data_IF_873104425559
#
_entry.id   IF_873104425559
#
_cell.length_a   1.000
_cell.length_b   1.000
_cell.length_c   1.000
_cell.angle_alpha   90.00
_cell.angle_beta   90.00
_cell.angle_gamma   90.00
#
_symmetry.space_group_name_H-M   'P 1'
#
loop_
_entity.id
_entity.type
_entity.pdbx_description
1 polymer ?
#
# COMPACT_ATOMS: atom_id res chain seq x y z
N UNK A 1 10.72 -20.81 -0.44
CA UNK A 1 9.09 -21.00 -0.79
C UNK A 1 8.64 -19.74 0.16
N UNK A 2 9.39 -19.33 1.21
CA UNK A 2 8.59 -18.04 2.19
C UNK A 2 9.04 -16.65 1.35
N UNK A 3 9.73 -16.47 0.22
CA UNK A 3 9.86 -15.25 -0.24
C UNK A 3 8.54 -15.21 -1.79
N UNK A 4 8.32 -16.37 -1.47
CA UNK A 4 6.88 -15.82 -2.72
C UNK A 4 5.70 -15.03 -2.51
N UNK A 5 5.17 -14.66 -2.92
CA UNK A 5 4.11 -13.75 -3.54
C UNK A 5 2.96 -14.98 -3.63
N UNK A 6 1.99 -14.27 -2.49
CA UNK A 6 0.83 -15.11 -1.90
C UNK A 6 -0.62 -15.20 -3.13
N UNK A 7 -1.50 -16.31 -3.29
CA UNK A 7 -2.18 -16.27 -4.30
C UNK A 7 -3.16 -15.48 -4.27
N UNK A 8 -3.47 -14.70 -3.38
CA UNK A 8 -4.75 -13.45 -2.98
C UNK A 8 -3.66 -12.02 -3.37
N UNK A 9 -2.33 -11.95 -3.26
CA UNK A 9 -1.51 -11.07 -4.00
C UNK A 9 -0.98 -10.70 -5.61
N UNK A 10 -1.42 -12.44 -6.43
CA UNK A 10 -0.60 -12.76 -7.42
C UNK A 10 -2.11 -12.59 -7.88
N UNK A 11 -3.18 -13.07 -8.01
CA UNK A 11 -4.46 -12.85 -8.25
C UNK A 11 -4.70 -11.78 -8.72
N UNK A 12 -4.65 -10.44 -7.78
CA UNK A 12 -4.92 -9.10 -7.81
C UNK A 12 -4.22 -8.37 -8.83
N UNK A 13 -2.24 -8.35 -8.48
CA UNK A 13 -1.91 -8.55 -9.72
C UNK A 13 -2.69 -8.47 -11.06
N UNK A 14 -3.10 -9.88 -11.29
CA UNK A 14 -3.16 -10.63 -12.66
C UNK A 14 -5.17 -9.34 -13.37
N UNK A 15 -5.55 -8.55 -12.12
CA UNK A 15 -6.93 -7.97 -12.45
C UNK A 15 -6.59 -6.74 -12.96
N UNK A 16 -5.04 -6.63 -12.67
CA UNK A 16 -4.74 -4.87 -13.57
C UNK A 16 -4.14 -4.91 -14.71
N UNK A 17 -3.83 -6.21 -15.07
CA UNK A 17 -3.29 -6.18 -16.32
C UNK A 17 -3.99 -7.20 -17.35
N UNK A 18 -3.97 -6.82 -18.60
CA UNK A 18 -4.23 -7.57 -19.53
C UNK A 18 -4.33 -7.85 -21.25
N UNK A 19 -3.75 -8.44 -22.39
CA UNK A 19 -3.43 -7.83 -23.61
C UNK A 19 -2.99 -8.86 -24.47
N UNK A 20 -2.28 -8.39 -25.36
CA UNK A 20 -1.92 -9.61 -26.46
C UNK A 20 -0.21 -10.00 -26.17
N UNK A 21 0.59 -8.89 -25.11
CA UNK A 21 2.31 -9.40 -25.02
C UNK A 21 2.59 -8.99 -23.70
N UNK A 22 3.26 -9.89 -22.76
CA UNK A 22 3.71 -9.26 -21.70
C UNK A 22 5.55 -10.06 -21.30
N UNK A 23 6.13 -9.28 -20.24
CA UNK A 23 7.21 -10.13 -20.29
C UNK A 23 7.59 -9.58 -18.68
N UNK A 24 7.78 -10.65 -17.82
CA UNK A 24 8.60 -10.91 -16.22
C UNK A 24 10.05 -10.82 -16.48
N UNK A 25 10.39 -9.43 -15.94
CA UNK A 25 11.52 -9.21 -16.03
C UNK A 25 12.70 -9.70 -14.63
N UNK A 26 11.68 -10.66 -13.62
CA UNK A 26 12.59 -10.59 -12.31
C UNK A 26 12.16 -11.97 -12.10
N UNK A 27 10.89 -13.12 -12.83
CA UNK A 27 10.82 -14.71 -12.78
C UNK A 27 10.55 -14.50 -11.39
N UNK A 28 11.65 -15.11 -10.65
CA UNK A 28 11.82 -15.83 -9.06
C UNK A 28 10.97 -17.01 -9.17
N UNK A 29 9.91 -17.64 -8.26
CA UNK A 29 9.58 -18.92 -8.18
C UNK A 29 8.55 -18.96 -9.49
N UNK A 30 8.29 -17.83 -10.57
CA UNK A 30 7.29 -17.45 -10.90
C UNK A 30 5.46 -17.71 -10.73
N UNK A 31 5.77 -17.22 -9.99
CA UNK A 31 4.03 -17.56 -9.18
C UNK A 31 3.46 -16.11 -9.66
N UNK A 32 3.81 -14.74 -9.82
CA UNK A 32 3.29 -13.86 -10.19
C UNK A 32 3.23 -13.82 -11.56
N UNK A 33 4.44 -14.13 -12.36
CA UNK A 33 3.90 -14.60 -13.84
C UNK A 33 3.08 -16.09 -14.47
N UNK A 34 3.01 -16.66 -13.19
CA UNK A 34 1.53 -17.59 -14.16
C UNK A 34 0.54 -17.31 -13.43
N UNK A 35 0.14 -16.03 -12.78
CA UNK A 35 -1.08 -15.36 -12.78
C UNK A 35 -1.06 -14.63 -13.67
N UNK A 36 0.10 -13.77 -14.04
CA UNK A 36 -0.12 -12.43 -15.11
C UNK A 36 -0.46 -13.09 -16.59
N UNK A 37 0.72 -14.58 -16.60
CA UNK A 37 0.46 -14.99 -18.06
C UNK A 37 -0.80 -15.26 -18.44
N UNK A 38 -1.74 -15.57 -17.87
CA UNK A 38 -2.99 -16.40 -18.14
C UNK A 38 -4.43 -14.95 -18.74
N UNK A 39 -3.81 -14.08 -18.33
CA UNK A 39 -4.07 -12.60 -18.92
C UNK A 39 -3.22 -11.89 -20.07
N UNK A 40 -2.18 -12.83 -20.48
CA UNK A 40 -1.87 -12.50 -22.10
C UNK A 40 -1.82 -13.55 -23.12
N UNK A 41 -1.64 -13.51 -24.20
CA UNK A 41 -1.56 -14.21 -25.99
C UNK A 41 -0.34 -15.09 -25.27
N UNK A 42 0.62 -14.21 -25.12
CA UNK A 42 2.20 -14.67 -25.05
C UNK A 42 3.21 -13.80 -23.51
N UNK A 43 3.83 -14.31 -23.16
CA UNK A 43 4.20 -14.30 -22.04
C UNK A 43 5.32 -14.87 -21.79
N UNK A 44 6.86 -13.96 -21.80
CA UNK A 44 7.62 -14.34 -21.49
C UNK A 44 8.39 -14.33 -19.92
N UNK A 45 8.90 -15.13 -19.78
CA UNK A 45 9.44 -15.25 -18.10
C UNK A 45 10.91 -15.17 -18.19
N UNK A 46 11.55 -14.06 -16.75
CA UNK A 46 12.82 -13.93 -17.41
C UNK A 46 13.56 -14.03 -16.12
N UNK A 47 15.00 -15.01 -16.02
CA UNK A 47 15.30 -14.94 -14.77
C UNK A 47 16.83 -15.46 -14.63
N UNK A 48 17.38 -15.19 -13.83
CA UNK A 48 19.02 -14.77 -14.07
C UNK A 48 19.68 -16.39 -13.61
N UNK A 49 18.69 -16.68 -12.66
CA UNK A 49 19.59 -18.29 -12.36
C UNK A 49 19.20 -19.79 -12.71
N UNK A 50 19.82 -20.65 -13.30
CA UNK A 50 19.67 -20.94 -14.18
C UNK A 50 18.43 -22.24 -13.47
N UNK A 51 18.89 -22.95 -12.15
CA UNK A 51 18.21 -24.19 -11.19
C UNK A 51 16.75 -22.66 -11.19
N UNK A 52 16.27 -21.75 -11.62
CA UNK A 52 14.83 -20.84 -11.09
C UNK A 52 14.04 -21.34 -12.59
N UNK A 53 15.14 -21.03 -13.63
CA UNK A 53 14.67 -21.06 -15.16
C UNK A 53 14.62 -22.71 -15.69
N UNK A 54 15.10 -23.38 -14.84
CA UNK A 54 15.14 -25.39 -15.32
C UNK A 54 13.74 -25.50 -14.28
N UNK A 55 13.35 -24.82 -13.07
CA UNK A 55 11.69 -25.29 -12.31
C UNK A 55 10.94 -24.99 -13.45
N UNK A 56 11.02 -23.47 -13.71
CA UNK A 56 10.01 -22.38 -14.28
C UNK A 56 9.50 -23.19 -15.72
N UNK A 57 10.55 -24.13 -16.74
CA UNK A 57 10.25 -24.73 -17.44
C UNK A 57 9.35 -26.46 -17.37
N UNK A 58 9.85 -26.93 -15.98
CA UNK A 58 9.18 -27.73 -15.36
C UNK A 58 7.58 -27.52 -15.09
N UNK A 59 7.69 -26.89 -14.34
CA UNK A 59 6.14 -25.81 -13.53
C UNK A 59 4.92 -25.36 -14.61
N UNK A 60 5.68 -24.97 -15.46
CA UNK A 60 4.62 -24.05 -16.12
C UNK A 60 3.68 -24.84 -17.10
N UNK A 61 4.08 -25.93 -18.19
CA UNK A 61 3.48 -26.93 -18.73
C UNK A 61 2.07 -27.42 -17.43
N UNK A 62 2.76 -27.74 -16.12
CA UNK A 62 2.04 -28.62 -15.16
C UNK A 62 0.80 -27.48 -14.78
N UNK A 63 1.19 -26.06 -14.93
CA UNK A 63 0.32 -25.19 -14.71
C UNK A 63 -0.60 -24.73 -15.62
N UNK A 64 -0.30 -25.40 -16.85
CA UNK A 64 -1.53 -25.35 -18.25
C UNK A 64 -0.88 -23.75 -18.78
N UNK A 65 0.44 -23.73 -18.73
CA UNK A 65 0.90 -22.15 -19.22
C UNK A 65 1.79 -22.78 -20.33
N UNK A 66 2.01 -23.62 -21.38
CA UNK A 66 2.81 -24.22 -22.64
C UNK A 66 3.46 -22.80 -23.30
N UNK A 67 2.36 -21.97 -23.49
CA UNK A 67 3.06 -20.61 -24.02
C UNK A 67 3.61 -19.44 -23.50
N UNK A 68 4.60 -19.94 -22.14
CA UNK A 68 5.23 -19.24 -21.71
C UNK A 68 6.90 -19.37 -22.53
N UNK A 69 7.26 -18.30 -22.83
CA UNK A 69 8.88 -18.68 -23.37
C UNK A 69 9.41 -18.39 -21.94
N UNK A 70 10.63 -18.96 -21.64
CA UNK A 70 11.41 -19.12 -20.27
C UNK A 70 12.84 -18.63 -20.77
N UNK A 71 13.53 -17.47 -20.21
CA UNK A 71 14.44 -17.07 -20.94
C UNK A 71 15.48 -16.74 -19.51
N UNK A 72 16.46 -17.89 -19.53
CA UNK A 72 17.93 -17.52 -18.70
C UNK A 72 18.38 -16.11 -18.64
N UNK A 73 18.44 -14.85 -18.32
CA UNK A 73 18.80 -13.63 -18.67
C UNK A 73 18.91 -12.55 -17.76
N UNK A 74 19.62 -11.72 -17.34
CA UNK A 74 19.74 -10.89 -16.40
C UNK A 74 18.34 -9.37 -16.95
N UNK A 75 17.60 -8.74 -16.26
CA UNK A 75 16.44 -7.65 -16.79
C UNK A 75 17.25 -6.77 -17.65
N UNK A 76 18.36 -6.48 -17.36
CA UNK A 76 18.75 -5.38 -18.31
C UNK A 76 19.01 -5.28 -19.67
N UNK A 77 20.09 -6.85 -19.91
CA UNK A 77 20.34 -6.79 -21.27
C UNK A 77 18.97 -7.43 -22.06
N UNK A 78 18.08 -7.98 -21.08
CA UNK A 78 17.35 -8.69 -21.76
C UNK A 78 16.12 -7.80 -22.20
N UNK A 79 15.87 -6.78 -21.39
CA UNK A 79 15.24 -5.59 -21.76
C UNK A 79 15.68 -4.19 -23.37
N UNK A 80 17.10 -4.19 -22.41
CA UNK A 80 17.78 -3.76 -24.30
C UNK A 80 17.52 -4.42 -25.33
N UNK A 81 17.43 -5.98 -25.42
CA UNK A 81 17.27 -6.33 -26.87
C UNK A 81 15.93 -6.97 -27.03
N UNK A 82 14.83 -7.08 -26.04
CA UNK A 82 13.22 -7.18 -26.38
C UNK A 82 12.95 -6.15 -27.54
N UNK A 83 11.76 -6.42 -28.28
CA UNK A 83 10.96 -6.23 -28.88
C UNK A 83 9.68 -5.57 -27.70
N UNK A 84 8.58 -3.86 -28.21
CA UNK A 84 8.16 -3.52 -27.27
C UNK A 84 6.92 -4.79 -27.14
N UNK A 85 6.43 -4.78 -25.87
CA UNK A 85 5.34 -6.05 -25.23
C UNK A 85 4.13 -4.66 -24.58
N UNK A 86 3.00 -4.60 -24.75
CA UNK A 86 2.02 -4.07 -23.48
C UNK A 86 2.33 -4.19 -22.34
N UNK A 87 2.62 -5.16 -21.49
CA UNK A 87 3.19 -5.02 -20.43
C UNK A 87 4.55 -5.69 -19.77
N UNK A 88 5.17 -4.67 -18.72
CA UNK A 88 6.02 -5.37 -18.41
C UNK A 88 6.15 -5.38 -16.61
N UNK A 89 6.56 -6.48 -15.85
CA UNK A 89 6.37 -6.79 -15.01
C UNK A 89 8.07 -6.75 -13.96
N UNK A 90 8.16 -6.49 -12.88
CA UNK A 90 9.40 -6.18 -12.16
C UNK A 90 8.95 -6.22 -10.74
N UNK A 91 9.39 -7.37 -10.16
CA UNK A 91 9.74 -7.56 -8.60
C UNK A 91 11.14 -7.59 -8.39
N UNK A 92 12.00 -6.39 -8.70
CA UNK A 92 12.52 -6.24 -7.88
C UNK A 92 13.21 -6.75 -6.37
N UNK A 93 14.39 -7.43 -6.14
CA UNK A 93 15.14 -7.55 -5.12
C UNK A 93 15.65 -6.45 -4.45
N UNK A 94 15.63 -6.05 -2.91
CA UNK A 94 16.74 -5.30 -2.25
C UNK A 94 17.85 -5.65 -2.06
N UNK A 95 18.73 -4.65 -2.92
CA UNK A 95 20.13 -4.36 -2.34
C UNK A 95 20.00 -3.94 -1.01
N UNK A 96 20.66 -4.53 0.05
CA UNK A 96 21.51 -3.99 0.87
C UNK A 96 23.05 -4.25 0.76
N UNK A 97 24.29 -4.06 1.03
CA UNK A 97 25.23 -4.45 1.04
C UNK A 97 25.74 -4.82 2.91
N UNK A 98 24.74 -5.09 3.40
CA UNK A 98 24.62 -5.72 4.45
C UNK A 98 23.44 -6.73 5.33
N UNK A 99 22.72 -6.53 4.37
CA UNK A 99 21.12 -7.23 4.73
C UNK A 99 20.11 -6.54 5.65
N UNK A 100 20.03 -5.47 5.44
CA UNK A 100 19.66 -4.29 6.13
C UNK A 100 18.21 -3.88 5.36
N UNK A 101 16.92 -3.53 6.03
CA UNK A 101 15.66 -3.27 5.20
C UNK A 101 16.05 -2.06 4.57
N UNK A 102 16.24 -1.98 3.20
CA UNK A 102 16.12 -0.98 2.32
C UNK A 102 14.63 -0.43 2.20
N UNK A 103 14.59 1.51 2.24
CA UNK A 103 13.43 2.39 2.12
C UNK A 103 13.38 2.71 0.79
N UNK A 104 14.50 3.00 0.26
CA UNK A 104 14.50 3.74 -1.53
C UNK A 104 14.42 2.52 -2.25
N UNK A 105 13.84 3.36 -2.88
CA UNK A 105 13.56 2.66 -4.76
C UNK A 105 14.67 2.36 -5.44
N UNK A 106 15.88 2.87 -5.47
CA UNK A 106 17.24 3.54 -5.99
C UNK A 106 18.06 1.92 -5.20
N UNK A 107 17.96 1.34 -4.00
CA UNK A 107 18.41 0.55 -3.85
C UNK A 107 18.38 -1.04 -4.33
N UNK A 108 16.91 -0.78 -5.27
CA UNK A 108 16.33 -1.87 -5.69
C UNK A 108 17.43 -2.42 -6.72
N UNK A 109 17.26 -4.35 -7.11
CA UNK A 109 17.72 -4.71 -7.95
C UNK A 109 17.07 -5.89 -8.91
N UNK A 110 16.60 -5.34 -9.93
CA UNK A 110 17.70 -4.49 -10.81
C UNK A 110 16.99 -2.55 -10.31
N UNK A 111 17.47 -1.95 -10.97
CA UNK A 111 17.14 -0.45 -10.58
C UNK A 111 16.59 0.11 -11.22
N UNK A 112 15.01 -0.08 -10.62
CA UNK A 112 13.87 0.63 -11.77
C UNK A 112 14.15 2.13 -11.44
N UNK A 113 14.71 2.88 -11.11
CA UNK A 113 14.87 4.23 -11.20
C UNK A 113 15.83 4.62 -12.41
N UNK A 114 16.81 3.62 -12.73
CA UNK A 114 17.85 3.97 -13.59
C UNK A 114 17.24 3.10 -14.83
N UNK A 115 16.44 2.15 -14.58
CA UNK A 115 15.42 1.71 -15.97
C UNK A 115 14.28 2.23 -16.24
N UNK A 116 14.03 2.90 -15.52
CA UNK A 116 12.20 3.53 -15.88
C UNK A 116 12.30 4.05 -17.26
N UNK A 117 13.36 4.89 -18.36
CA UNK A 117 13.05 5.55 -19.42
C UNK A 117 13.11 4.31 -20.25
N UNK A 118 13.88 3.18 -20.43
CA UNK A 118 14.05 2.15 -20.92
C UNK A 118 12.30 1.21 -20.62
N UNK A 119 12.38 1.15 -19.47
CA UNK A 119 10.89 0.45 -19.43
C UNK A 119 9.80 0.59 -20.00
N UNK A 120 9.01 2.35 -19.76
CA UNK A 120 8.23 3.17 -20.58
C UNK A 120 8.37 3.13 -22.17
N UNK A 121 8.89 3.12 -22.71
CA UNK A 121 9.59 3.05 -24.33
C UNK A 121 9.34 1.41 -24.60
N UNK A 122 9.75 0.40 -23.95
CA UNK A 122 9.47 -0.96 -24.37
C UNK A 122 8.15 -1.47 -23.87
N UNK A 123 7.24 -0.95 -22.77
CA UNK A 123 5.51 -1.79 -22.66
C UNK A 123 4.73 -0.25 -22.74
N UNK A 124 3.68 -0.33 -22.95
CA UNK A 124 2.41 0.48 -22.57
C UNK A 124 2.30 0.46 -21.22
N UNK A 125 2.17 -0.48 -20.19
CA UNK A 125 2.22 -0.66 -19.14
C UNK A 125 3.23 -0.86 -18.45
N UNK A 126 3.85 -0.83 -17.53
CA UNK A 126 5.03 -1.65 -16.43
C UNK A 126 4.32 -1.42 -14.60
N UNK A 127 4.15 -2.88 -14.37
CA UNK A 127 4.17 -3.17 -13.40
C UNK A 127 5.61 -3.41 -12.63
N UNK A 128 5.97 -2.47 -11.22
CA UNK A 128 6.55 -2.90 -10.49
C UNK A 128 6.05 -2.95 -8.93
N UNK A 129 6.33 -4.59 -8.63
CA UNK A 129 5.94 -4.44 -7.65
C UNK A 129 6.86 -4.10 -6.36
N UNK A 130 6.74 -3.89 -5.07
CA UNK A 130 7.69 -3.12 -4.09
C UNK A 130 7.31 -3.52 -2.54
N UNK A 131 8.11 -3.62 -1.85
CA UNK A 131 8.16 -3.99 -0.63
C UNK A 131 7.36 -3.03 0.23
N UNK A 132 6.12 -3.21 1.15
CA UNK A 132 5.86 -2.36 1.90
C UNK A 132 6.38 -1.73 2.98
N UNK A 133 7.73 -1.80 2.88
CA UNK A 133 8.79 -0.85 3.98
C UNK A 133 9.19 0.13 3.48
N UNK A 134 9.27 0.52 1.91
CA UNK A 134 9.21 1.24 0.82
C UNK A 134 8.70 2.44 1.21
N UNK A 135 9.27 3.39 1.06
CA UNK A 135 8.95 4.99 1.43
C UNK A 135 8.31 5.40 -0.05
N UNK A 136 6.58 5.21 0.13
CA UNK A 136 6.35 6.32 -1.24
C UNK A 136 6.31 7.31 -1.50
N UNK A 137 6.55 8.24 -0.41
CA UNK A 137 6.79 9.77 -1.02
C UNK A 137 8.09 10.03 -1.86
N UNK A 138 8.79 8.76 -1.29
CA UNK A 138 10.38 8.84 -2.11
C UNK A 138 10.12 8.18 -3.49
N UNK A 139 9.38 7.28 -3.38
CA UNK A 139 9.12 6.37 -4.87
C UNK A 139 8.67 7.78 -5.80
N UNK A 140 7.62 8.21 -5.33
CA UNK A 140 6.72 9.22 -6.32
C UNK A 140 7.92 10.11 -6.36
N UNK A 141 8.76 10.45 -5.81
CA UNK A 141 9.40 11.96 -6.20
C UNK A 141 10.49 10.88 -6.94
N UNK A 142 11.27 9.54 -7.06
CA UNK A 142 11.97 9.22 -7.87
C UNK A 142 11.91 9.06 -9.33
N UNK A 143 10.59 8.76 -9.28
CA UNK A 143 9.85 7.82 -10.47
C UNK A 143 8.72 8.79 -11.02
N UNK A 144 9.37 8.99 -12.58
CA UNK A 144 8.45 10.33 -13.29
C UNK A 144 7.14 9.89 -14.13
N UNK A 145 6.96 8.84 -14.30
CA UNK A 145 5.68 8.09 -15.18
C UNK A 145 4.91 7.62 -14.31
N UNK A 146 4.67 7.38 -12.94
CA UNK A 146 4.31 6.51 -12.03
C UNK A 146 2.65 7.51 -12.11
N UNK A 147 1.25 6.57 -12.81
CA UNK A 147 0.45 6.70 -12.91
C UNK A 147 -0.94 6.49 -11.87
N UNK A 148 -0.33 5.41 -11.51
CA UNK A 148 -1.33 4.51 -10.15
C UNK A 148 -0.17 4.20 -9.11
N UNK A 149 -0.27 4.17 -7.81
CA UNK A 149 -0.19 3.13 -6.71
C UNK A 149 -0.94 2.50 -5.94
N UNK A 150 -0.91 1.27 -5.56
CA UNK A 150 -1.67 0.19 -5.17
C UNK A 150 -1.32 -0.04 -3.95
N UNK A 151 -2.08 0.09 -2.79
CA UNK A 151 -1.35 -0.68 -1.70
C UNK A 151 -2.15 -1.89 -1.12
N UNK A 152 -1.53 -3.05 -1.35
CA UNK A 152 -2.41 -4.16 -1.15
C UNK A 152 -1.93 -4.91 0.07
N UNK A 153 -3.21 -4.79 1.05
CA UNK A 153 -3.10 -5.52 2.23
C UNK A 153 -4.26 -7.03 2.02
N UNK A 154 -3.09 -7.75 3.12
CA UNK A 154 -3.98 -9.27 3.21
C UNK A 154 -4.15 -9.34 4.51
N UNK A 155 -5.54 -9.53 4.96
CA UNK A 155 -5.99 -9.63 6.23
C UNK A 155 -5.32 -8.10 7.30
N UNK A 156 -4.93 -8.15 8.19
CA UNK A 156 -4.42 -6.74 8.97
C UNK A 156 -2.95 -6.41 8.38
N UNK A 157 -2.36 -7.17 7.42
CA UNK A 157 -0.91 -6.59 6.89
C UNK A 157 -0.84 -5.78 5.86
N UNK A 158 -0.19 -5.13 5.71
CA UNK A 158 0.37 -4.27 4.20
C UNK A 158 1.24 -5.85 3.53
N UNK A 159 0.96 -6.37 2.35
CA UNK A 159 2.19 -7.01 1.51
C UNK A 159 3.32 -6.63 0.68
N UNK A 160 2.88 -5.52 -0.13
CA UNK A 160 2.98 -5.13 -1.16
C UNK A 160 2.53 -4.09 -2.01
N UNK A 161 3.47 -3.40 -2.21
CA UNK A 161 3.20 -1.68 -3.20
C UNK A 161 2.92 -2.58 -4.49
N UNK A 162 2.36 -1.63 -5.42
CA UNK A 162 2.94 -1.64 -7.01
C UNK A 162 2.73 -0.77 -7.45
N UNK A 163 3.45 -0.07 -8.20
CA UNK A 163 3.54 1.02 -9.03
C UNK A 163 3.37 0.91 -10.19
N UNK A 164 2.14 1.48 -11.03
CA UNK A 164 2.12 1.43 -12.27
C UNK A 164 2.54 2.41 -13.04
N UNK A 165 3.59 2.14 -13.91
CA UNK A 165 4.23 3.45 -14.71
C UNK A 165 3.62 3.54 -16.20
N UNK A 166 3.58 4.42 -16.65
CA UNK A 166 2.84 4.47 -18.51
C UNK A 166 3.04 6.12 -18.41
N UNK A 167 3.78 6.41 -20.13
CA UNK A 167 3.69 7.14 -21.07
C UNK A 167 2.13 7.58 -21.43
N UNK A 168 1.60 8.73 -20.68
CA UNK A 168 0.03 8.73 -21.46
C UNK A 168 0.67 9.09 -22.82
N UNK A 169 -0.46 8.83 -24.15
CA UNK A 169 -0.09 9.09 -25.67
C UNK A 169 -0.15 10.53 -25.32
N UNK A 170 0.81 11.45 -25.63
CA UNK A 170 1.09 12.86 -26.08
C UNK A 170 -0.30 12.73 -27.42
N UNK A 171 -1.69 13.49 -26.46
CA UNK A 171 -2.50 13.97 -27.24
C UNK A 171 -1.91 14.85 -28.77
N UNK A 172 -1.88 14.44 -30.14
CA UNK A 172 -0.98 14.94 -30.64
C UNK A 172 -0.77 16.12 -31.04
N UNK A 173 -0.01 16.36 -31.65
CA UNK A 173 0.42 17.76 -32.52
C UNK A 173 -0.24 18.58 -32.74
N UNK A 174 -0.44 19.59 -31.38
CA UNK A 174 -0.73 21.08 -30.89
C UNK A 174 0.38 21.86 -31.90
N UNK A 175 0.07 22.72 -32.88
CA UNK A 175 1.62 23.46 -33.01
C UNK A 175 2.56 24.54 -31.65
N UNK A 176 3.30 24.04 -31.71
CA UNK A 176 3.98 24.99 -30.75
C UNK A 176 3.96 26.31 -31.36
N UNK A 177 3.17 27.47 -31.12
CA UNK A 177 2.76 28.76 -31.66
C UNK A 177 3.94 29.76 -30.40
N UNK A 178 5.26 30.02 -31.30
CA UNK A 178 6.33 30.83 -30.16
C UNK A 178 5.61 31.80 -29.65
N UNK A 179 5.59 31.36 -28.22
CA UNK A 179 5.55 32.82 -27.81
C UNK A 179 6.86 32.78 -26.37
N UNK A 180 7.53 33.03 -26.72
CA UNK A 180 8.26 34.57 -25.92
C UNK A 180 7.99 34.06 -24.37
N UNK A 181 9.86 33.35 -24.10
CA UNK A 181 10.48 34.19 -22.36
C UNK A 181 9.42 34.48 -21.77
N UNK A 182 8.89 34.03 -20.46
CA UNK A 182 8.98 34.59 -19.12
C UNK A 182 10.14 33.32 -18.30
N UNK A 183 11.19 33.78 -17.89
CA UNK A 183 12.02 33.29 -16.48
C UNK A 183 10.72 33.05 -15.65
N UNK A 184 10.87 31.72 -14.69
CA UNK A 184 9.58 31.40 -14.43
C UNK A 184 8.98 30.69 -13.80
N UNK A 185 9.42 28.78 -14.85
CA UNK A 185 8.69 27.76 -14.62
C UNK A 185 8.87 27.45 -13.25
N UNK A 186 8.88 27.57 -12.34
CA UNK A 186 9.18 27.02 -11.02
C UNK A 186 9.20 25.77 -10.86
N UNK A 187 9.09 24.39 -10.14
CA UNK A 187 9.82 23.13 -10.38
C UNK A 187 7.91 22.86 -10.32
N UNK A 188 6.56 23.51 -10.11
CA UNK A 188 5.17 23.40 -10.13
C UNK A 188 4.98 22.61 -11.32
N UNK A 189 5.55 23.10 -12.49
CA UNK A 189 5.02 22.47 -14.00
C UNK A 189 5.11 20.83 -14.16
N UNK A 190 5.91 20.28 -13.59
CA UNK A 190 6.20 18.65 -13.80
C UNK A 190 5.54 17.65 -12.90
N UNK A 191 4.97 18.45 -11.78
CA UNK A 191 4.34 18.15 -10.31
C UNK A 191 2.59 17.59 -10.85
N UNK A 192 1.86 18.30 -12.18
CA UNK A 192 0.79 18.16 -12.51
C UNK A 192 -0.03 16.85 -12.88
N UNK A 193 0.82 15.70 -12.93
CA UNK A 193 0.31 14.14 -13.30
C UNK A 193 -0.13 13.75 -11.88
N UNK A 194 -1.58 13.69 -11.71
CA UNK A 194 -2.47 13.44 -10.46
C UNK A 194 -2.27 12.14 -10.51
N UNK A 195 -1.24 11.45 -9.49
CA UNK A 195 -1.07 10.20 -8.88
C UNK A 195 -2.38 9.08 -8.17
N UNK A 196 -2.72 7.97 -8.47
CA UNK A 196 -3.91 7.22 -8.16
C UNK A 196 -3.23 6.50 -6.88
N UNK A 197 -3.86 6.65 -5.73
CA UNK A 197 -3.58 5.50 -5.02
C UNK A 197 -4.69 4.46 -4.27
N UNK A 198 -4.78 3.37 -5.11
CA UNK A 198 -6.00 2.52 -4.80
C UNK A 198 -5.69 1.72 -3.55
N UNK A 199 -6.34 1.55 -2.75
CA UNK A 199 -5.91 0.99 -1.27
C UNK A 199 -6.70 -0.48 -1.15
N UNK A 200 -6.37 -1.57 -1.16
CA UNK A 200 -7.09 -2.90 -1.02
C UNK A 200 -6.38 -3.84 0.02
N UNK A 201 -7.64 -3.58 0.98
CA UNK A 201 -7.52 -5.04 1.87
C UNK A 201 -8.72 -5.86 1.47
N UNK A 202 -7.84 -7.06 1.47
CA UNK A 202 -8.57 -8.52 0.89
C UNK A 202 -8.26 -9.28 2.61
N UNK A 203 -9.74 -9.41 2.97
CA UNK A 203 -9.70 -10.22 4.11
C UNK A 203 -9.88 -11.73 3.89
N UNK A 204 -9.56 -12.83 4.70
CA UNK A 204 -9.25 -14.10 4.65
C UNK A 204 -11.43 -14.30 4.69
N UNK A 205 -11.65 -13.49 5.72
CA UNK A 205 -13.72 -13.42 5.95
C UNK A 205 -13.78 -12.04 5.86
N UNK A 206 -14.82 -11.89 5.25
CA UNK A 206 -15.56 -10.70 5.07
C UNK A 206 -15.70 -10.33 3.60
N UNK A 207 -15.94 -8.79 3.46
CA UNK A 207 -15.87 -8.23 2.12
C UNK A 207 -14.76 -7.73 1.77
N UNK A 208 -14.17 -7.43 0.92
CA UNK A 208 -13.27 -7.15 -0.21
C UNK A 208 -13.43 -5.66 0.14
N UNK A 209 -12.50 -4.63 0.74
CA UNK A 209 -12.59 -3.34 0.68
C UNK A 209 -12.06 -2.52 -0.34
N UNK A 210 -12.04 -1.54 -1.16
CA UNK A 210 -10.91 -1.00 -2.05
C UNK A 210 -11.75 0.60 -2.15
N UNK A 211 -10.31 1.31 -1.91
CA UNK A 211 -10.76 2.26 -1.69
C UNK A 211 -9.85 3.59 -2.90
N UNK A 212 -10.26 4.54 -3.31
CA UNK A 212 -9.56 5.36 -4.36
C UNK A 212 -9.39 6.80 -4.08
N UNK A 213 -8.11 7.56 -4.00
CA UNK A 213 -7.83 8.90 -3.91
C UNK A 213 -6.80 9.19 -4.57
N UNK A 214 -6.57 10.81 -4.57
CA UNK A 214 -5.38 11.01 -5.09
C UNK A 214 -4.78 12.09 -4.22
N UNK A 215 -3.29 12.24 -4.59
CA UNK A 215 -2.49 13.24 -3.39
C UNK A 215 -2.96 14.17 -3.09
N UNK A 216 -3.52 14.84 -4.08
CA UNK A 216 -4.09 16.37 -4.05
C UNK A 216 -5.06 16.15 -2.98
N UNK A 217 -5.98 15.43 -3.56
CA UNK A 217 -7.18 15.14 -2.47
C UNK A 217 -7.22 14.74 -1.21
N UNK A 218 -6.33 14.26 -0.55
CA UNK A 218 -4.91 14.00 0.30
C UNK A 218 -5.15 15.53 0.81
N UNK A 219 -4.06 16.71 0.16
CA UNK A 219 -3.42 17.42 0.41
C UNK A 219 -4.48 18.65 0.85
N UNK A 220 -6.04 18.52 0.04
CA UNK A 220 -7.15 19.48 0.12
C UNK A 220 -7.94 19.15 0.87
N UNK A 221 -8.04 17.86 1.29
CA UNK A 221 -8.85 17.88 1.98
C UNK A 221 -9.10 18.44 3.44
N UNK A 222 -10.41 18.45 4.00
CA UNK A 222 -10.61 19.13 5.13
C UNK A 222 -10.15 18.18 6.69
N UNK A 223 -9.66 18.42 7.65
CA UNK A 223 -9.59 16.97 8.64
C UNK A 223 -10.09 18.01 10.24
N UNK A 224 -11.38 17.85 10.08
CA UNK A 224 -11.21 18.34 11.38
C UNK A 224 -11.30 17.39 13.02
N UNK A 225 -10.18 18.11 13.68
CA UNK A 225 -9.99 17.37 14.42
C UNK A 225 -10.79 17.79 16.23
N UNK A 226 -11.04 16.25 16.97
CA UNK A 226 -11.89 16.28 17.95
C UNK A 226 -11.54 16.97 18.86
N UNK A 227 -12.38 17.45 19.60
CA UNK A 227 -12.01 17.64 20.99
C UNK A 227 -12.05 17.01 22.62
N UNK A 228 -12.86 16.18 21.84
CA UNK A 228 -13.50 14.69 22.72
C UNK A 228 -13.60 13.69 21.84
N UNK A 229 -13.87 12.69 22.59
CA UNK A 229 -14.34 11.27 21.90
C UNK A 229 -16.03 10.81 22.03
N UNK A 230 -16.22 10.51 20.21
CA UNK A 230 -17.53 11.16 20.28
C UNK A 230 -18.48 9.36 20.35
N UNK A 231 -19.32 9.19 20.14
CA UNK A 231 -20.01 7.91 20.60
C UNK A 231 -19.03 6.61 20.11
N UNK A 232 -18.68 6.88 18.71
CA UNK A 232 -18.00 6.14 17.60
C UNK A 232 -16.71 6.17 17.65
N UNK A 233 -15.44 4.96 17.37
CA UNK A 233 -14.50 5.41 17.11
C UNK A 233 -13.95 4.16 16.47
N UNK A 234 -13.48 4.88 15.13
CA UNK A 234 -12.92 4.38 14.02
C UNK A 234 -11.01 4.12 13.58
N UNK A 235 -10.72 2.88 13.42
CA UNK A 235 -8.97 2.68 13.21
C UNK A 235 -9.07 2.26 11.73
N UNK A 236 -8.51 2.95 10.33
CA UNK A 236 -8.74 2.68 8.91
C UNK A 236 -7.67 1.00 9.14
N UNK A 237 -8.49 0.31 8.04
CA UNK A 237 -7.37 -0.05 7.33
C UNK A 237 -5.78 -0.01 7.33
N UNK A 238 -5.30 -1.11 7.09
CA UNK A 238 -3.47 -0.99 7.00
C UNK A 238 -3.30 -0.18 5.49
N UNK A 239 -4.05 -1.06 4.92
CA UNK A 239 -3.41 -0.27 3.23
C UNK A 239 -3.87 1.58 2.93
N UNK A 240 -5.07 1.81 3.60
CA UNK A 240 -5.20 3.42 4.05
C UNK A 240 -4.01 4.03 4.69
N UNK A 241 -3.92 3.58 6.17
CA UNK A 241 -2.48 3.75 6.69
C UNK A 241 -1.48 4.42 5.95
N UNK A 242 -1.48 3.21 5.13
CA UNK A 242 0.16 2.96 4.43
C UNK A 242 0.09 3.64 2.98
N UNK A 243 -0.70 3.86 2.24
CA UNK A 243 -1.38 5.13 1.88
C UNK A 243 -1.07 6.47 2.12
N UNK A 244 -1.37 6.91 3.38
CA UNK A 244 -1.56 8.08 3.84
C UNK A 244 -2.68 8.83 3.65
N UNK A 245 -3.50 8.23 3.87
CA UNK A 245 -5.23 8.64 3.66
C UNK A 245 -5.46 8.93 4.81
N UNK A 246 -5.22 10.40 5.10
CA UNK A 246 -5.27 10.75 6.76
C UNK A 246 -6.65 11.83 6.58
N UNK A 247 -6.54 13.19 5.63
CA UNK A 247 -7.06 14.04 5.55
C UNK A 247 -8.39 13.77 4.93
N UNK A 248 -8.39 12.81 3.88
CA UNK A 248 -9.19 12.81 2.93
C UNK A 248 -10.41 11.45 3.76
N UNK A 249 -9.94 10.63 4.41
CA UNK A 249 -11.33 9.82 5.49
C UNK A 249 -11.51 11.00 6.09
N UNK A 250 -11.35 11.75 6.43
CA UNK A 250 -11.71 12.40 7.54
C UNK A 250 -13.06 13.48 6.67
N UNK A 251 -12.62 13.65 6.07
CA UNK A 251 -13.53 14.20 5.26
C UNK A 251 -14.61 13.58 4.48
N UNK A 252 -14.23 12.54 3.45
CA UNK A 252 -14.88 11.52 2.78
C UNK A 252 -16.11 10.62 3.90
N UNK A 253 -15.77 10.47 5.33
CA UNK A 253 -16.76 9.75 5.89
C UNK A 253 -17.38 10.65 6.88
N UNK A 254 -17.20 12.08 7.14
CA UNK A 254 -17.48 13.06 7.85
C UNK A 254 -17.20 12.39 9.47
N UNK A 255 -15.93 12.04 9.37
CA UNK A 255 -15.18 12.16 10.77
C UNK A 255 -14.40 12.91 11.21
N UNK A 256 -14.12 13.01 12.72
CA UNK A 256 -12.93 13.88 13.23
C UNK A 256 -11.99 12.76 13.41
N UNK A 257 -10.87 13.69 12.93
CA UNK A 257 -9.27 13.05 13.71
C UNK A 257 -8.96 13.23 14.85
N UNK A 258 -8.84 12.21 16.10
CA UNK A 258 -8.47 12.32 17.05
C UNK A 258 -7.00 13.24 17.27
N UNK A 259 -6.22 13.29 16.06
CA UNK A 259 -4.85 14.05 16.48
C UNK A 259 -4.38 13.66 15.09
N UNK A 260 -3.29 14.51 14.34
CA UNK A 260 -2.32 14.40 13.37
C UNK A 260 -1.72 13.31 13.34
N UNK A 261 -0.83 12.13 14.31
CA UNK A 261 -0.18 11.43 14.98
C UNK A 261 -0.85 10.33 14.92
N UNK A 262 -2.13 10.20 15.40
CA UNK A 262 -3.35 9.00 16.05
C UNK A 262 -3.41 8.14 15.44
N UNK A 263 -4.01 8.66 14.15
CA UNK A 263 -4.60 8.19 12.73
C UNK A 263 -6.18 7.26 13.31
N UNK A 264 -6.55 8.03 14.37
CA UNK A 264 -8.26 7.31 15.10
C UNK A 264 -9.05 8.77 14.74
N UNK A 265 -10.09 7.84 14.35
CA UNK A 265 -11.32 8.80 14.43
C UNK A 265 -12.76 8.73 14.82
N UNK A 266 -13.49 9.82 14.96
CA UNK A 266 -14.25 9.62 15.85
C UNK A 266 -15.85 10.38 15.11
N UNK A 267 -16.82 10.01 15.80
CA UNK A 267 -18.28 10.72 15.55
C UNK A 267 -19.33 10.47 16.33
N UNK A 268 -20.20 11.10 16.59
CA UNK A 268 -21.17 10.78 17.22
C UNK A 268 -22.49 9.39 16.48
N UNK A 269 -22.78 9.78 15.18
CA UNK A 269 -23.28 9.05 14.32
C UNK A 269 -22.63 7.45 13.83
N UNK A 270 -23.12 6.52 13.67
CA UNK A 270 -22.25 5.19 13.22
C UNK A 270 -21.96 5.68 11.17
N UNK A 271 -21.07 5.43 11.10
CA UNK A 271 -20.52 5.51 9.93
C UNK A 271 -20.12 3.98 9.66
N UNK A 272 -21.12 3.57 8.60
CA UNK A 272 -21.36 2.11 8.45
C UNK A 272 -20.60 1.28 7.70
N UNK A 273 -20.27 2.35 6.51
CA UNK A 273 -19.56 1.90 5.92
C UNK A 273 -17.72 2.23 5.71
N UNK A 274 -17.53 2.80 6.94
CA UNK A 274 -16.00 2.89 6.97
C UNK A 274 -15.09 2.05 6.59
N UNK A 275 -14.22 2.49 6.30
CA UNK A 275 -12.97 1.06 5.93
C UNK A 275 -11.81 0.93 6.85
N UNK A 276 -12.21 0.24 7.53
CA UNK A 276 -11.46 -0.27 9.09
C UNK A 276 -12.22 -1.21 9.69
N UNK A 277 -11.95 -0.98 11.49
CA UNK A 277 -13.01 -1.42 12.56
C UNK A 277 -13.01 -0.03 13.00
N UNK A 278 -14.60 -0.51 13.40
CA UNK A 278 -15.46 0.54 13.97
C UNK A 278 -15.93 -0.25 15.39
N UNK A 279 -16.14 0.84 16.28
CA UNK A 279 -16.34 0.55 17.70
C UNK A 279 -17.15 1.54 17.99
N UNK A 280 -18.14 0.99 18.88
CA UNK A 280 -19.17 1.86 20.24
C UNK A 280 -17.68 1.87 21.15
N UNK A 281 -18.51 3.37 21.40
CA UNK A 281 -17.54 4.18 22.85
C UNK A 281 -18.43 3.65 23.67
N UNK A 282 -18.08 3.04 24.69
CA UNK A 282 -18.74 3.23 26.21
C UNK A 282 -18.01 3.44 27.49
N UNK A 283 -16.76 4.05 27.41
CA UNK A 283 -16.00 4.37 28.59
C UNK A 283 -15.12 5.83 27.77
N UNK A 284 -14.29 6.49 28.47
CA UNK A 284 -13.53 7.37 28.07
C UNK A 284 -12.77 7.71 29.32
N UNK A 285 -11.68 7.06 29.54
CA UNK A 285 -10.74 7.80 30.87
C UNK A 285 -9.03 8.29 30.81
N UNK A 286 -8.87 9.22 31.45
CA UNK A 286 -7.58 9.69 31.75
C UNK A 286 -6.41 8.17 32.70
N UNK A 287 -5.38 8.91 32.99
CA UNK A 287 -4.58 8.10 33.40
C UNK A 287 -4.35 7.84 34.67
N UNK A 288 -5.48 8.55 35.58
CA UNK A 288 -5.35 8.84 37.25
C UNK A 288 -5.77 7.48 37.93
N UNK A 289 -5.63 6.98 38.76
CA UNK A 289 -5.51 6.00 39.35
C UNK A 289 -6.77 5.73 40.41
N UNK A 290 -7.78 6.65 40.14
CA UNK A 290 -9.09 6.58 40.61
C UNK A 290 -10.20 5.74 39.45
N UNK A 291 -9.49 6.78 38.53
CA UNK A 291 -10.44 6.48 37.19
C UNK A 291 -10.22 5.34 36.44
N UNK A 292 -9.29 4.83 36.59
CA UNK A 292 -8.33 3.43 35.98
C UNK A 292 -9.25 2.48 36.67
N UNK A 293 -9.66 2.49 37.94
CA UNK A 293 -9.98 1.58 38.48
C UNK A 293 -11.44 1.45 38.61
N UNK A 294 -12.51 2.49 37.89
CA UNK A 294 -13.81 2.88 37.59
C UNK A 294 -13.69 2.29 35.75
N UNK A 295 -12.76 2.21 35.14
CA UNK A 295 -12.61 2.53 33.79
C UNK A 295 -12.93 0.50 33.22
N UNK A 296 -11.75 0.12 34.30
CA UNK A 296 -11.32 -1.33 34.20
C UNK A 296 -12.12 -1.98 35.28
N UNK A 297 -13.29 -1.47 35.53
CA UNK A 297 -14.46 -2.55 36.51
C UNK A 297 -14.71 -3.83 35.59
N UNK A 298 -14.50 -5.26 36.25
CA UNK A 298 -15.44 -6.04 35.65
C UNK A 298 -14.68 -6.58 34.46
N UNK A 299 -13.38 -6.28 34.09
CA UNK A 299 -13.21 -6.72 33.07
C UNK A 299 -11.48 -7.10 33.35
N UNK A 300 -11.62 -8.61 32.84
CA UNK A 300 -9.92 -8.89 33.46
C UNK A 300 -9.63 -9.25 31.56
N UNK A 301 -9.75 -8.90 30.48
CA UNK A 301 -9.34 -9.49 29.31
C UNK A 301 -9.37 -8.43 28.18
N UNK A 302 -8.89 -8.10 27.63
CA UNK A 302 -9.15 -7.29 26.44
C UNK A 302 -8.32 -6.67 25.15
N UNK A 303 -8.75 -6.47 24.04
CA UNK A 303 -7.62 -6.06 22.96
C UNK A 303 -7.25 -4.90 22.87
N UNK A 304 -5.84 -4.70 23.22
CA UNK A 304 -5.10 -3.37 23.30
C UNK A 304 -4.72 -2.64 22.11
N UNK A 305 -5.43 -1.76 21.44
CA UNK A 305 -4.11 -1.18 20.71
C UNK A 305 -4.02 0.34 21.08
N UNK A 306 -2.53 0.62 20.68
CA UNK A 306 -1.87 2.24 20.96
C UNK A 306 -2.16 2.80 19.72
N UNK A 307 -1.62 4.10 19.52
CA UNK A 307 -1.87 4.89 18.59
C UNK A 307 -1.27 6.51 19.33
N UNK A 308 -0.69 6.61 18.85
CA UNK A 308 0.28 8.27 19.31
C UNK A 308 0.36 8.04 20.98
N UNK A 309 0.76 7.17 21.55
CA UNK A 309 1.48 6.69 23.09
C UNK A 309 2.34 6.70 24.13
N UNK A 310 2.59 7.43 25.01
CA UNK A 310 3.62 6.98 25.79
C UNK A 310 4.54 5.56 26.01
N UNK A 311 3.21 4.81 26.33
CA UNK A 311 3.09 3.17 26.61
C UNK A 311 2.44 2.10 25.41
N UNK A 312 3.71 1.34 25.42
CA UNK A 312 3.75 0.19 24.47
C UNK A 312 2.35 -0.82 25.09
N UNK A 313 2.26 -1.30 24.03
CA UNK A 313 0.88 -2.44 24.46
C UNK A 313 1.12 -3.87 25.88
N UNK A 314 2.78 -3.69 25.29
CA UNK A 314 2.94 -4.91 26.39
C UNK A 314 3.19 -3.80 28.12
N UNK A 315 3.76 -2.74 27.72
CA UNK A 315 3.90 -2.35 29.12
C UNK A 315 2.26 -1.73 29.89
N UNK A 316 1.21 -1.53 29.08
CA UNK A 316 0.06 -0.81 28.94
C UNK A 316 -0.73 -2.11 29.63
N UNK A 317 -0.65 -2.96 29.08
CA UNK A 317 -1.05 -4.78 29.46
C UNK A 317 -0.67 -5.13 31.32
N UNK A 318 1.01 -4.71 31.47
CA UNK A 318 1.20 -5.41 32.32
C UNK A 318 0.54 -4.14 33.81
N UNK A 319 0.41 -3.14 33.35
CA UNK A 319 0.09 -1.89 34.28
C UNK A 319 -1.62 -2.27 34.62
N UNK A 320 -2.08 -2.46 33.50
CA UNK A 320 -3.50 -1.99 33.84
C UNK A 320 -4.30 -4.18 34.55
N UNK A 321 -3.24 -4.78 34.41
CA UNK A 321 -2.79 -5.93 34.63
C UNK A 321 -4.47 -7.04 33.48
N UNK A 322 -4.11 -6.42 32.20
CA UNK A 322 -5.51 -6.99 31.68
C UNK A 322 -4.54 -8.53 30.59
N UNK A 323 -5.51 -9.60 30.65
CA UNK A 323 -5.17 -10.87 29.72
C UNK A 323 -5.68 -9.84 28.44
N UNK A 324 -5.09 -10.91 27.27
CA UNK A 324 -5.19 -10.96 25.89
C UNK A 324 -6.61 -11.38 25.40
N UNK A 325 -7.31 -10.85 24.64
CA UNK A 325 -8.33 -11.24 23.75
C UNK A 325 -9.79 -11.09 24.64
N UNK A 326 -10.74 -11.37 24.31
CA UNK A 326 -12.25 -11.28 24.75
C UNK A 326 -12.78 -9.91 23.70
N UNK A 327 -13.83 -9.93 23.75
CA UNK A 327 -14.81 -8.77 23.39
C UNK A 327 -14.80 -7.61 22.99
N UNK A 328 -13.68 -6.88 24.31
CA UNK A 328 -13.72 -5.75 25.30
C UNK A 328 -12.33 -5.02 24.22
N UNK A 329 -12.24 -3.68 23.48
CA UNK A 329 -11.67 -3.05 23.13
C UNK A 329 -10.75 -2.12 24.07
N UNK A 330 -9.56 -2.05 23.96
CA UNK A 330 -9.21 -0.46 24.93
C UNK A 330 -7.95 0.43 23.99
N UNK A 331 -8.48 1.41 23.29
CA UNK A 331 -7.75 2.03 22.45
C UNK A 331 -6.85 2.94 23.63
N UNK A 332 -5.43 2.76 23.59
CA UNK A 332 -4.40 3.98 23.80
C UNK A 332 -4.11 5.18 23.25
N UNK A 333 -4.30 6.35 23.52
CA UNK A 333 -4.24 7.30 22.51
C UNK A 333 -3.89 9.06 23.04
N UNK A 334 -4.09 9.83 21.96
CA UNK A 334 -3.84 10.86 21.90
C UNK A 334 -4.77 11.70 21.51
N UNK A 335 -5.75 13.06 21.81
CA UNK A 335 -6.44 14.33 21.46
C UNK A 335 -5.54 15.23 21.27
N UNK A 336 -6.12 16.19 20.30
CA UNK A 336 -5.72 17.29 19.83
C UNK A 336 -5.59 18.09 20.80
N UNK A 337 -5.28 18.24 21.55
CA UNK A 337 -4.58 18.91 22.96
C UNK A 337 -3.81 18.70 24.33
N UNK A 338 -3.21 17.25 23.14
CA UNK A 338 -2.22 16.75 23.57
C UNK A 338 -2.48 15.69 25.13
N UNK A 339 -3.86 15.76 25.33
CA UNK A 339 -4.80 14.94 26.22
C UNK A 339 -4.40 13.47 26.09
N UNK A 340 -3.34 12.68 26.79
CA UNK A 340 -3.45 11.20 26.70
C UNK A 340 -4.74 10.60 27.33
N UNK A 341 -5.39 9.29 26.65
CA UNK A 341 -6.79 8.80 27.72
C UNK A 341 -6.71 7.29 26.93
N UNK A 342 -7.44 7.06 27.59
CA UNK A 342 -8.19 5.42 27.04
C UNK A 342 -9.58 5.15 27.06
N UNK A 343 -9.64 5.07 25.76
CA UNK A 343 -11.39 4.67 25.28
C UNK A 343 -11.25 3.14 25.09
N UNK A 344 -12.66 2.42 25.82
CA UNK A 344 -13.12 1.41 25.99
C UNK A 344 -14.22 1.47 25.18
N UNK A 345 -14.65 -0.19 23.82
CA UNK A 345 -15.47 0.05 23.31
C UNK A 345 -15.74 -1.44 22.50
N UNK A 346 -17.01 -1.76 22.15
CA UNK A 346 -16.91 -2.86 21.57
C UNK A 346 -17.35 -2.76 19.67
N UNK A 347 -16.48 -3.48 19.24
CA UNK A 347 -17.09 -3.81 18.09
C UNK A 347 -17.90 -3.62 17.21
N UNK A 348 -18.52 -3.21 15.92
CA UNK A 348 -19.93 -2.52 15.88
C UNK A 348 -19.91 -2.94 14.26
#
# INVERSE_FOLDING_TARGET
MEQCSSEATAAYKASLVEGESMADLTGGFGIDCSFLARRFRRATYVERQEELCELARHNFPLLGLNDVTVCCSQAEPFLQAMEPVDCLFLDPARRDGHGGKTVAIADCEPDVATLEPLLVSKAKRVLVKLSPMLDLSLALRTLKHVVEVHVVAVNNECKELLLVLQVEASVGDAPVTDAVSKEGATAASWLSREVRLHCEHIPTAGPHQHEVFTLQQEREAICPMASEIGAYLYEPNVALLKAGAYRWLAQRYGVQKLHPSSHLYTSDERVADFPGRSFRVEAVSGFGKKELKAFLQGIAQANLTVRNFPLSVAELRKRLKLKEGGDEYIFATTLADERKVLVRGRKV
#
